data_IF_525576154420
#
_entry.id   IF_525576154420
#
_cell.length_a   1.000
_cell.length_b   1.000
_cell.length_c   1.000
_cell.angle_alpha   90.00
_cell.angle_beta   90.00
_cell.angle_gamma   90.00
#
_symmetry.space_group_name_H-M   'P 1'
#
loop_
_entity.id
_entity.type
_entity.pdbx_description
1 polymer ?
#
# COMPACT_ATOMS: atom_id res chain seq x y z
N UNK A 1 -7.08 -30.78 34.87
CA UNK A 1 -5.25 -30.15 34.42
C UNK A 1 -6.07 -30.15 33.20
N UNK A 2 -6.77 -30.81 32.50
CA UNK A 2 -7.45 -30.55 31.05
C UNK A 2 -7.86 -28.93 30.87
N UNK A 3 -8.72 -28.46 32.09
CA UNK A 3 -9.62 -27.03 31.99
C UNK A 3 -8.32 -25.80 32.00
N UNK A 4 -7.16 -26.19 32.80
CA UNK A 4 -6.01 -25.65 32.80
C UNK A 4 -5.24 -24.83 31.67
N UNK A 5 -5.12 -26.32 30.87
CA UNK A 5 -4.44 -25.93 29.56
C UNK A 5 -5.29 -25.25 28.68
N UNK A 6 -6.33 -25.83 28.77
CA UNK A 6 -7.18 -24.81 27.44
C UNK A 6 -7.13 -23.80 27.72
N UNK A 7 -7.40 -23.01 28.97
CA UNK A 7 -7.25 -21.64 29.88
C UNK A 7 -5.97 -20.79 28.86
N UNK A 8 -4.56 -21.32 29.70
CA UNK A 8 -3.72 -21.00 28.99
C UNK A 8 -3.51 -21.14 27.80
N UNK A 9 -3.76 -22.07 26.87
CA UNK A 9 -3.73 -21.81 25.35
C UNK A 9 -4.76 -20.48 24.82
N UNK A 10 -5.88 -20.59 25.57
CA UNK A 10 -6.44 -19.58 25.18
C UNK A 10 -5.64 -18.25 25.50
N UNK A 11 -5.45 -18.01 26.48
CA UNK A 11 -4.59 -16.39 27.00
C UNK A 11 -3.27 -16.34 25.87
N UNK A 12 -2.65 -17.57 25.84
CA UNK A 12 -1.17 -17.49 25.04
C UNK A 12 -2.18 -16.98 23.58
N UNK A 13 -2.98 -17.66 23.04
CA UNK A 13 -3.57 -16.91 21.50
C UNK A 13 -3.72 -15.35 22.05
N UNK A 14 -4.48 -14.99 22.80
CA UNK A 14 -5.13 -13.66 22.95
C UNK A 14 -4.02 -12.77 23.02
N UNK A 15 -3.14 -12.70 23.62
CA UNK A 15 -1.67 -12.47 24.25
C UNK A 15 -1.12 -12.40 22.66
N UNK A 16 -0.78 -13.52 21.98
CA UNK A 16 -0.47 -13.06 20.39
C UNK A 16 -1.12 -12.14 19.77
N UNK A 17 -2.30 -12.42 19.51
CA UNK A 17 -3.14 -11.36 19.17
C UNK A 17 -2.93 -10.21 19.59
N UNK A 18 -2.81 -9.55 20.49
CA UNK A 18 -2.40 -8.40 21.10
C UNK A 18 -0.99 -8.06 20.85
N UNK A 19 -0.20 -8.95 20.77
CA UNK A 19 1.23 -8.74 20.48
C UNK A 19 1.29 -8.50 19.18
N UNK A 20 0.58 -8.71 18.16
CA UNK A 20 0.88 -8.72 16.83
C UNK A 20 -0.11 -7.57 16.53
N UNK A 21 -1.45 -6.87 17.06
CA UNK A 21 -1.44 -5.66 17.02
C UNK A 21 -0.67 -4.61 17.01
N UNK A 22 0.04 -4.30 17.99
CA UNK A 22 1.04 -3.36 18.73
C UNK A 22 2.63 -3.61 18.26
N UNK A 23 2.92 -4.64 16.94
CA UNK A 23 4.35 -4.84 16.35
C UNK A 23 4.48 -4.06 15.23
N UNK A 24 5.17 -3.08 14.52
CA UNK A 24 5.58 -2.50 13.49
C UNK A 24 5.59 -3.95 12.49
N UNK A 25 5.04 -3.56 11.60
CA UNK A 25 5.01 -4.06 9.89
C UNK A 25 6.00 -3.65 9.08
N UNK A 26 6.16 -4.52 8.83
CA UNK A 26 7.65 -4.35 7.40
C UNK A 26 6.75 -4.53 5.83
N UNK A 27 6.59 -3.31 5.12
CA UNK A 27 6.34 -3.39 3.63
C UNK A 27 7.59 -3.18 2.79
N UNK A 28 7.37 -4.03 2.37
CA UNK A 28 8.92 -3.82 1.30
C UNK A 28 8.30 -2.77 -0.26
N UNK A 29 8.73 -2.03 -0.74
CA UNK A 29 8.67 -1.06 -1.85
C UNK A 29 9.62 -2.03 -2.85
N UNK A 30 9.32 -2.46 -3.60
CA UNK A 30 10.20 -3.08 -4.86
C UNK A 30 10.21 -1.68 -6.37
N UNK A 31 9.74 -0.49 -6.12
CA UNK A 31 9.89 -0.11 -7.45
C UNK A 31 11.68 -0.22 -7.65
N UNK A 32 12.16 0.11 -6.91
CA UNK A 32 13.45 0.31 -7.63
C UNK A 32 13.92 -1.24 -8.01
N UNK A 33 13.41 -2.16 -8.00
CA UNK A 33 13.91 -3.29 -8.58
C UNK A 33 13.41 -3.42 -9.64
N UNK A 34 11.88 -3.01 -10.45
CA UNK A 34 11.61 -2.92 -11.74
C UNK A 34 12.22 -1.64 -12.35
N UNK A 35 12.70 -0.93 -11.76
CA UNK A 35 13.19 -0.19 -12.59
C UNK A 35 14.60 -0.57 -13.01
N UNK A 36 15.29 -1.42 -11.82
CA UNK A 36 16.55 -2.17 -12.83
C UNK A 36 16.17 -2.76 -13.82
N UNK A 37 15.42 -3.59 -13.30
CA UNK A 37 14.72 -4.31 -14.69
C UNK A 37 14.45 -3.89 -16.05
N UNK A 38 13.57 -2.49 -16.13
CA UNK A 38 13.48 -1.24 -17.07
C UNK A 38 14.77 -1.27 -17.61
N UNK A 39 15.81 -1.10 -16.81
CA UNK A 39 17.02 -0.29 -17.66
C UNK A 39 18.13 -1.15 -18.46
N UNK A 40 17.79 -2.71 -17.77
CA UNK A 40 18.38 -3.76 -18.72
C UNK A 40 17.62 -4.01 -20.32
N UNK A 41 16.21 -3.76 -20.21
CA UNK A 41 15.46 -4.04 -21.26
C UNK A 41 15.05 -6.06 -21.20
N UNK A 42 14.91 -6.35 -20.40
CA UNK A 42 14.62 -8.24 -20.05
C UNK A 42 13.51 -8.07 -18.98
N UNK A 43 13.97 -9.39 -18.33
CA UNK A 43 13.00 -9.64 -17.16
C UNK A 43 13.78 -9.83 -15.68
N UNK A 44 15.03 -9.54 -15.67
CA UNK A 44 15.95 -9.21 -14.73
C UNK A 44 16.58 -8.28 -14.23
N UNK A 45 16.16 -7.97 -12.72
CA UNK A 45 15.48 -8.98 -11.71
C UNK A 45 14.16 -9.20 -12.26
N UNK A 46 14.00 -9.88 -12.03
CA UNK A 46 12.12 -10.33 -12.07
C UNK A 46 11.60 -10.28 -10.43
N UNK A 47 10.27 -9.31 -10.68
CA UNK A 47 10.00 -8.46 -10.18
C UNK A 47 9.05 -9.46 -9.22
N UNK A 48 8.36 -10.43 -9.91
CA UNK A 48 7.35 -11.07 -8.81
C UNK A 48 8.36 -12.19 -7.92
N UNK A 49 9.57 -12.70 -8.23
CA UNK A 49 10.56 -13.40 -8.12
C UNK A 49 10.34 -12.46 -6.61
N UNK A 50 11.20 -11.38 -6.87
CA UNK A 50 11.70 -10.44 -6.09
C UNK A 50 10.37 -10.30 -4.87
N UNK A 51 9.57 -9.88 -5.10
CA UNK A 51 8.46 -10.27 -4.11
C UNK A 51 8.14 -11.11 -2.91
N UNK A 52 8.27 -12.37 -4.21
CA UNK A 52 8.21 -13.51 -2.91
C UNK A 52 9.08 -13.76 -2.06
N UNK A 53 10.08 -14.17 -2.73
CA UNK A 53 11.64 -13.95 -1.86
C UNK A 53 11.18 -12.70 -0.74
N UNK A 54 10.84 -11.63 -0.85
CA UNK A 54 10.51 -10.59 0.43
C UNK A 54 9.29 -11.54 1.76
N UNK A 55 8.63 -11.82 1.12
CA UNK A 55 7.37 -12.21 1.89
C UNK A 55 8.03 -13.74 2.34
N UNK A 56 8.64 -14.91 1.50
CA UNK A 56 9.31 -15.93 2.06
C UNK A 56 10.26 -15.54 3.53
N UNK A 57 11.12 -14.15 3.41
CA UNK A 57 12.44 -13.70 4.16
C UNK A 57 11.44 -12.90 4.97
N UNK A 58 9.98 -13.02 5.37
CA UNK A 58 9.34 -12.42 6.37
C UNK A 58 8.61 -11.13 6.44
N UNK A 59 8.33 -10.14 5.28
CA UNK A 59 7.79 -9.27 4.89
C UNK A 59 6.59 -9.21 5.39
N UNK A 60 5.80 -8.12 5.78
CA UNK A 60 4.55 -8.36 5.93
C UNK A 60 3.55 -7.79 5.14
N UNK A 61 4.51 -6.80 4.29
CA UNK A 61 3.96 -6.50 2.70
C UNK A 61 3.99 -6.06 1.73
N UNK A 62 3.60 -5.83 1.00
CA UNK A 62 4.79 -5.39 -0.40
C UNK A 62 4.02 -4.11 -0.98
N UNK A 63 4.52 -3.19 -1.35
CA UNK A 63 4.26 -1.81 -1.74
C UNK A 63 4.71 -1.67 -3.02
N UNK A 64 4.02 -1.24 -4.37
CA UNK A 64 4.25 -0.84 -5.85
C UNK A 64 3.66 0.24 -6.28
N UNK A 65 4.24 1.11 -6.73
CA UNK A 65 3.80 2.52 -7.42
C UNK A 65 3.76 2.44 -9.21
N UNK A 66 2.80 1.64 -9.31
CA UNK A 66 2.67 2.02 -10.85
C UNK A 66 2.26 3.55 -12.14
N UNK A 67 3.97 3.93 -11.47
CA UNK A 67 3.38 5.21 -12.27
C UNK A 67 2.99 5.31 -14.08
N UNK A 68 1.87 6.61 -14.11
CA UNK A 68 1.78 6.39 -15.83
C UNK A 68 2.71 5.85 -16.89
N UNK A 69 4.06 6.41 -16.66
CA UNK A 69 5.19 6.51 -17.60
C UNK A 69 5.83 4.81 -17.56
N UNK A 70 5.15 4.06 -16.74
CA UNK A 70 6.01 2.71 -16.84
C UNK A 70 7.48 2.90 -16.71
N UNK A 71 8.02 3.87 -15.82
CA UNK A 71 9.24 3.65 -15.57
C UNK A 71 9.91 2.95 -14.80
N UNK A 72 9.27 2.33 -13.80
CA UNK A 72 9.72 1.07 -12.76
C UNK A 72 8.29 0.09 -13.02
N UNK A 73 7.19 -0.06 -11.94
CA UNK A 73 6.23 -0.77 -11.79
C UNK A 73 5.49 -0.53 -13.18
N UNK A 74 5.62 -1.42 -13.85
CA UNK A 74 4.48 -1.71 -15.02
C UNK A 74 2.86 -2.08 -14.76
N UNK A 75 1.65 -1.56 -15.13
CA UNK A 75 0.51 -2.11 -14.90
C UNK A 75 0.57 -3.84 -14.72
N UNK A 76 1.08 -4.76 -15.79
CA UNK A 76 0.93 -6.05 -15.83
C UNK A 76 1.38 -6.34 -14.71
N UNK A 77 2.68 -5.93 -14.13
CA UNK A 77 3.47 -6.58 -12.81
C UNK A 77 1.93 -6.52 -11.92
N UNK A 78 0.87 -5.31 -11.74
CA UNK A 78 0.63 -5.02 -10.09
C UNK A 78 -0.57 -6.19 -10.84
N UNK A 79 -1.17 -6.66 -11.95
CA UNK A 79 -1.77 -7.83 -12.00
C UNK A 79 -1.25 -9.53 -12.14
N UNK A 80 0.06 -9.39 -12.18
CA UNK A 80 0.89 -10.50 -11.99
C UNK A 80 1.08 -10.71 -10.54
N UNK A 81 1.13 -9.67 -10.15
CA UNK A 81 2.12 -10.02 -8.16
C UNK A 81 0.32 -10.09 -7.59
N UNK A 82 -0.76 -9.56 -7.48
CA UNK A 82 -2.21 -9.79 -6.88
C UNK A 82 -2.84 -11.24 -6.69
N UNK A 83 -2.22 -12.21 -7.35
CA UNK A 83 -2.85 -13.60 -7.36
C UNK A 83 -2.03 -14.17 -6.28
N UNK A 84 -0.54 -13.58 -6.39
CA UNK A 84 0.38 -14.82 -5.92
C UNK A 84 0.73 -14.00 -4.42
N UNK A 85 0.77 -12.63 -3.91
CA UNK A 85 0.91 -12.45 -2.91
C UNK A 85 -0.47 -12.78 -1.73
N UNK A 86 0.62 -13.16 -0.64
CA UNK A 86 0.45 -13.92 0.53
C UNK A 86 -0.27 -12.89 1.72
N UNK A 87 0.65 -11.46 1.64
CA UNK A 87 1.13 -10.57 2.57
C UNK A 87 -0.15 -9.22 2.13
N UNK A 88 0.25 -8.44 2.79
CA UNK A 88 -0.55 -6.90 2.52
C UNK A 88 0.17 -6.83 1.20
N UNK A 89 -0.55 -6.47 0.11
CA UNK A 89 -0.33 -5.37 -0.94
C UNK A 89 -0.86 -3.96 -1.09
N UNK A 90 0.14 -3.27 -1.19
CA UNK A 90 0.02 -1.73 -1.06
C UNK A 90 -0.02 -1.12 -2.29
N UNK A 91 -0.50 -0.13 -3.18
CA UNK A 91 -0.29 0.05 -4.32
C UNK A 91 -0.81 1.54 -4.36
N UNK A 92 0.63 2.49 -4.54
CA UNK A 92 0.71 3.88 -4.26
C UNK A 92 0.11 4.56 -5.84
N UNK A 93 0.17 5.58 -5.66
CA UNK A 93 -0.40 6.53 -7.00
C UNK A 93 -1.51 7.75 -6.95
N UNK A 94 -0.89 8.50 -7.93
CA UNK A 94 -1.96 9.82 -8.25
C UNK A 94 -3.11 9.58 -8.49
N UNK A 95 -4.51 9.43 -8.00
CA UNK A 95 -5.76 9.04 -8.34
C UNK A 95 -6.33 9.37 -9.67
N UNK A 96 -5.90 9.30 -10.98
CA UNK A 96 -6.18 9.59 -11.99
C UNK A 96 -7.43 8.23 -11.89
N UNK A 97 -8.36 8.63 -13.35
CA UNK A 97 -9.35 7.61 -13.54
C UNK A 97 -8.85 6.68 -13.77
N UNK A 98 -7.49 6.01 -14.24
CA UNK A 98 -6.96 5.15 -15.12
C UNK A 98 -6.54 4.12 -14.11
N UNK A 99 -5.55 5.27 -12.78
CA UNK A 99 -5.58 4.42 -11.42
C UNK A 99 -6.55 4.23 -10.59
N UNK A 100 -7.51 4.96 -10.47
CA UNK A 100 -8.93 4.56 -9.99
C UNK A 100 -9.43 3.03 -10.45
N UNK A 101 -9.39 3.11 -11.63
CA UNK A 101 -10.07 1.47 -12.46
C UNK A 101 -9.22 0.64 -12.62
N UNK A 102 -7.89 0.92 -12.18
CA UNK A 102 -6.52 0.15 -12.23
C UNK A 102 -6.78 -0.83 -10.64
N UNK A 103 -6.91 0.06 -9.32
CA UNK A 103 -6.94 -0.09 -7.98
C UNK A 103 -8.29 -1.04 -7.61
N UNK A 104 -9.54 -0.31 -8.48
CA UNK A 104 -10.97 -0.84 -8.43
C UNK A 104 -11.07 -2.38 -8.80
N UNK A 105 -9.80 -2.79 -10.01
CA UNK A 105 -9.92 -4.32 -10.65
C UNK A 105 -9.22 -5.33 -10.13
N UNK A 106 -8.32 -4.91 -9.52
CA UNK A 106 -7.20 -5.13 -8.37
C UNK A 106 -7.25 -5.79 -7.12
N UNK A 107 -8.18 -4.40 -6.71
CA UNK A 107 -8.33 -5.11 -5.36
C UNK A 107 -7.09 -5.19 -4.65
N UNK A 108 -6.37 -4.36 -4.36
CA UNK A 108 -5.33 -4.73 -3.42
C UNK A 108 -5.59 -4.73 -1.70
N UNK A 109 -5.30 -4.64 -0.70
CA UNK A 109 -5.19 -4.57 0.58
C UNK A 109 -5.58 -3.32 1.03
N UNK A 110 -4.19 -2.35 0.47
CA UNK A 110 -4.43 -0.81 0.75
C UNK A 110 -4.19 -0.22 -0.87
N UNK A 111 -4.59 1.32 -0.70
CA UNK A 111 -3.94 1.62 -1.80
C UNK A 111 -3.43 2.79 -1.37
N UNK A 112 -2.56 4.04 -1.21
CA UNK A 112 -1.98 4.96 -1.10
C UNK A 112 -2.00 6.27 -2.19
N UNK A 113 -2.53 6.62 -1.86
CA UNK A 113 -2.68 8.15 -2.35
C UNK A 113 -1.42 9.04 -2.28
N UNK A 114 -0.66 9.38 -3.43
CA UNK A 114 0.49 10.44 -3.42
C UNK A 114 -0.07 11.83 -4.62
N UNK A 115 0.40 12.64 -4.16
CA UNK A 115 -0.04 14.28 -5.33
C UNK A 115 0.63 14.28 -6.09
N UNK A 116 1.36 13.22 -6.60
CA UNK A 116 2.46 12.92 -7.70
C UNK A 116 2.08 13.67 -9.23
N UNK A 117 2.16 14.79 -9.94
CA UNK A 117 1.88 14.88 -11.15
C UNK A 117 2.69 14.11 -11.45
N UNK A 118 2.39 13.41 -12.81
CA UNK A 118 3.04 12.38 -13.86
C UNK A 118 4.43 12.99 -14.58
N UNK A 119 4.56 14.59 -14.70
CA UNK A 119 6.03 15.01 -14.88
C UNK A 119 6.97 15.23 -13.63
N UNK A 120 6.56 15.01 -12.21
CA UNK A 120 7.49 14.84 -11.55
C UNK A 120 8.46 13.49 -11.39
N UNK A 121 9.47 13.60 -10.78
CA UNK A 121 10.56 12.75 -10.89
C UNK A 121 10.65 11.89 -9.58
N UNK A 122 9.95 12.58 -8.54
CA UNK A 122 10.00 12.07 -7.21
C UNK A 122 8.79 12.60 -6.61
N UNK A 123 8.46 11.91 -5.25
CA UNK A 123 7.60 12.47 -4.64
C UNK A 123 7.94 12.91 -3.60
N UNK A 124 7.74 14.66 -3.46
CA UNK A 124 8.46 15.11 -2.84
C UNK A 124 7.62 16.09 -1.43
N UNK A 125 6.52 15.86 -1.86
CA UNK A 125 5.46 16.63 -0.81
C UNK A 125 4.22 15.56 -0.95
N UNK A 126 3.79 15.71 0.54
CA UNK A 126 2.34 15.39 0.47
C UNK A 126 1.57 15.95 -0.13
N UNK A 127 0.03 15.21 -0.10
CA UNK A 127 -1.04 16.17 -0.39
C UNK A 127 -1.33 17.40 0.50
N UNK A 128 -1.72 18.63 0.56
CA UNK A 128 -2.41 19.69 0.95
C UNK A 128 -3.88 19.38 0.90
N UNK A 129 -4.15 18.34 2.50
CA UNK A 129 -5.31 17.61 2.52
C UNK A 129 -6.72 18.33 2.66
N UNK A 130 -6.30 19.47 3.40
CA UNK A 130 -7.17 20.71 3.66
C UNK A 130 -7.42 21.39 2.54
N UNK A 131 -6.78 21.92 1.28
CA UNK A 131 -7.38 22.31 0.20
C UNK A 131 -7.76 21.21 -0.94
N UNK A 132 -7.46 20.18 -0.73
CA UNK A 132 -8.18 19.01 -1.48
C UNK A 132 -9.28 18.26 -0.87
N UNK A 133 -9.43 18.60 0.20
CA UNK A 133 -10.48 17.63 1.08
C UNK A 133 -11.78 16.92 0.06
N UNK A 134 -12.75 17.79 -0.57
CA UNK A 134 -13.64 17.32 -1.37
C UNK A 134 -13.12 16.46 -2.32
N UNK A 135 -12.45 16.40 -3.25
CA UNK A 135 -11.58 15.66 -4.08
C UNK A 135 -11.10 14.22 -3.49
N UNK A 136 -10.11 14.45 -2.33
CA UNK A 136 -10.04 12.92 -1.83
C UNK A 136 -10.71 12.18 -0.96
N UNK A 137 -12.12 13.14 -0.22
CA UNK A 137 -13.16 12.60 0.03
C UNK A 137 -13.96 11.45 -0.74
N UNK A 138 -14.01 12.01 -2.16
CA UNK A 138 -14.84 11.54 -3.03
C UNK A 138 -14.26 10.29 -3.75
N UNK A 139 -13.01 10.08 -3.71
CA UNK A 139 -12.07 8.98 -4.33
C UNK A 139 -11.95 8.12 -3.28
N UNK A 140 -11.65 8.58 -1.83
CA UNK A 140 -11.64 7.41 -0.60
C UNK A 140 -12.80 6.99 -0.18
N UNK A 141 -13.90 7.38 -0.66
CA UNK A 141 -15.43 7.08 -0.51
C UNK A 141 -15.65 5.52 -1.34
N UNK A 142 -14.93 5.99 -2.36
CA UNK A 142 -15.12 4.76 -4.39
C UNK A 142 -14.08 3.28 -3.34
N UNK A 143 -12.62 3.59 -2.92
CA UNK A 143 -12.25 2.72 -2.18
C UNK A 143 -12.32 2.25 -0.84
N UNK A 144 -13.04 2.96 -0.14
CA UNK A 144 -13.30 2.49 1.40
C UNK A 144 -14.76 1.56 0.96
N UNK A 145 -15.68 1.62 -0.32
CA UNK A 145 -16.84 1.36 -0.59
C UNK A 145 -16.83 -0.29 -1.22
N UNK A 146 -15.39 -0.19 -1.57
CA UNK A 146 -15.12 -1.50 -2.22
C UNK A 146 -14.10 -2.53 -1.42
N UNK A 147 -13.75 -2.09 -0.37
CA UNK A 147 -13.49 -2.91 1.12
C UNK A 147 -12.19 -2.66 0.71
N UNK A 148 -11.51 -1.44 0.31
CA UNK A 148 -9.86 -1.71 -0.13
C UNK A 148 -9.51 -0.30 1.08
N UNK A 149 -8.38 -1.22 1.82
CA UNK A 149 -8.09 0.16 3.21
C UNK A 149 -7.16 1.91 2.78
N UNK A 150 -7.57 2.51 3.02
CA UNK A 150 -7.24 4.07 2.30
C UNK A 150 -5.71 4.46 2.80
N UNK A 151 -5.34 4.85 2.18
CA UNK A 151 -4.00 5.28 2.93
C UNK A 151 -3.21 6.92 2.37
N UNK A 152 -3.32 8.44 2.71
CA UNK A 152 -2.97 8.96 2.29
C UNK A 152 -1.25 10.16 2.29
N UNK A 153 -0.61 9.87 1.49
CA UNK A 153 0.61 10.83 1.73
C UNK A 153 0.40 12.24 2.27
N UNK A 154 0.88 12.87 3.40
CA UNK A 154 0.63 13.99 3.99
C UNK A 154 2.36 14.33 4.28
N UNK A 155 2.41 15.57 4.28
CA UNK A 155 3.81 16.02 5.10
C UNK A 155 3.61 15.76 7.13
N UNK A 156 4.30 16.11 7.67
CA UNK A 156 4.36 15.40 8.68
C UNK A 156 3.57 16.97 9.76
N UNK A 157 2.65 17.28 9.14
CA UNK A 157 1.81 18.54 9.77
C UNK A 157 0.75 17.95 10.36
N UNK A 158 0.32 18.26 11.51
CA UNK A 158 -0.95 18.28 12.71
C UNK A 158 -1.83 17.86 11.54
N UNK A 159 -2.02 19.34 11.01
CA UNK A 159 -3.61 20.01 9.94
C UNK A 159 -3.66 18.75 8.98
N UNK A 160 -2.77 18.90 8.52
CA UNK A 160 -2.76 17.51 7.26
C UNK A 160 -3.49 16.33 7.44
N UNK A 161 -2.82 15.89 8.92
CA UNK A 161 -3.16 14.42 9.20
C UNK A 161 -4.67 14.90 9.78
N UNK A 162 -5.26 15.94 10.46
CA UNK A 162 -6.40 15.90 10.65
C UNK A 162 -7.22 15.72 9.53
N UNK A 163 -6.82 16.78 8.59
CA UNK A 163 -7.98 16.80 7.27
C UNK A 163 -7.93 15.61 6.23
N UNK A 164 -6.97 14.91 6.18
CA UNK A 164 -6.93 12.93 5.88
C UNK A 164 -8.01 12.77 6.60
N UNK A 165 -7.87 12.28 8.06
CA UNK A 165 -9.12 11.71 8.94
C UNK A 165 -10.33 11.97 8.49
N UNK A 166 -10.65 13.30 8.31
CA UNK A 166 -11.86 14.02 7.78
C UNK A 166 -12.14 13.71 6.36
N UNK A 167 -11.54 13.31 5.69
CA UNK A 167 -11.47 13.25 4.08
C UNK A 167 -12.36 11.43 3.91
N UNK A 168 -11.90 11.00 5.47
CA UNK A 168 -11.75 9.62 5.01
C UNK A 168 -10.98 8.15 5.09
N UNK A 169 -9.89 8.64 5.12
CA UNK A 169 -8.40 7.89 5.44
C UNK A 169 -8.65 7.31 6.50
N UNK A 170 -7.87 5.73 6.20
CA UNK A 170 -7.72 4.81 7.04
C UNK A 170 -6.44 5.34 7.82
N UNK A 171 -5.76 5.62 6.79
CA UNK A 171 -4.06 6.36 7.47
C UNK A 171 -3.31 6.94 6.80
N UNK A 172 -2.48 7.52 7.38
CA UNK A 172 -1.65 8.30 6.31
C UNK A 172 0.07 7.81 6.47
N UNK A 173 0.59 8.49 5.42
CA UNK A 173 2.04 8.15 5.12
C UNK A 173 2.76 9.51 5.21
N UNK A 174 4.06 9.35 5.87
CA UNK A 174 4.79 10.77 6.20
C UNK A 174 6.25 10.70 5.27
#
# INVERSE_FOLDING_TARGET
AFRIIRQLIIIFVFLRQILRKTMTKLSVNINKVATLRNARGGDTPNVVKVALDCEAFGADGITVHPRPDERHIRRADVYDLRPLLRTEFNIEGYPSPEFIDLVLKVKPHQVTLVPDDPSQITSNSGWDTKANLEFLSEVLDQFNSAGIRTSVFVAADPEMVEYAAKAGADRVEL
#
